data_IF_803477279188
#
_entry.id   IF_803477279188
#
_cell.length_a   1.000
_cell.length_b   1.000
_cell.length_c   1.000
_cell.angle_alpha   90.00
_cell.angle_beta   90.00
_cell.angle_gamma   90.00
#
_symmetry.space_group_name_H-M   'P 1'
#
loop_
_entity.id
_entity.type
_entity.pdbx_description
1 polymer ?
#
# COMPACT_ATOMS: atom_id res chain seq x y z
N UNK A 1 23.56 24.54 29.63
CA UNK A 1 23.97 23.27 28.70
C UNK A 1 22.64 22.71 28.14
N UNK A 2 21.97 23.23 26.90
CA UNK A 2 20.66 22.88 26.32
C UNK A 2 21.04 21.48 25.52
N UNK A 3 20.32 20.50 25.92
CA UNK A 3 20.00 19.12 25.46
C UNK A 3 19.54 19.17 23.78
N UNK A 4 20.32 19.15 22.90
CA UNK A 4 19.74 18.87 21.92
C UNK A 4 18.87 17.74 21.79
N UNK A 5 17.60 17.66 21.86
CA UNK A 5 16.84 16.28 21.61
C UNK A 5 17.34 16.48 19.78
N UNK A 6 18.07 15.42 19.50
CA UNK A 6 18.37 14.79 18.18
C UNK A 6 16.99 13.93 18.12
N UNK A 7 16.06 14.67 17.21
CA UNK A 7 15.07 13.90 16.28
C UNK A 7 15.27 13.11 15.60
N UNK A 8 15.35 11.61 16.28
CA UNK A 8 15.55 10.55 15.22
C UNK A 8 14.10 10.74 14.20
N UNK A 9 13.97 10.80 13.04
CA UNK A 9 13.10 10.74 12.44
C UNK A 9 13.10 8.71 11.86
N UNK A 10 11.74 8.22 12.33
CA UNK A 10 12.32 7.01 12.10
C UNK A 10 12.23 6.59 10.65
N UNK A 11 13.20 5.69 10.44
CA UNK A 11 13.45 5.43 9.27
C UNK A 11 11.89 4.49 8.63
N UNK A 12 10.95 5.38 8.12
CA UNK A 12 10.07 4.30 7.46
C UNK A 12 10.45 3.49 6.37
N UNK A 13 10.62 2.25 6.36
CA UNK A 13 10.74 1.61 5.05
C UNK A 13 10.25 1.46 4.20
N UNK A 14 10.73 1.77 2.98
CA UNK A 14 9.79 2.08 1.53
C UNK A 14 8.76 1.56 1.36
N UNK A 15 7.11 2.08 1.38
CA UNK A 15 5.92 1.26 1.39
C UNK A 15 5.68 0.17 1.66
N UNK A 16 6.18 0.09 3.10
CA UNK A 16 5.94 -1.10 4.52
C UNK A 16 4.36 -0.39 4.66
N UNK A 17 3.51 0.33 4.72
CA UNK A 17 2.33 0.68 4.56
C UNK A 17 1.28 0.08 3.67
N UNK A 18 1.89 0.84 2.48
CA UNK A 18 1.17 -0.12 1.24
C UNK A 18 1.40 -1.64 1.23
N UNK A 19 2.41 -2.16 0.83
CA UNK A 19 2.73 -3.18 1.65
C UNK A 19 1.59 -3.76 2.59
N UNK A 20 1.56 -3.58 3.70
CA UNK A 20 0.65 -3.91 4.86
C UNK A 20 -1.03 -3.86 4.61
N UNK A 21 -1.17 -2.80 3.47
CA UNK A 21 -2.53 -2.83 2.79
C UNK A 21 -2.48 -4.14 2.10
N UNK A 22 -1.67 -4.34 1.08
CA UNK A 22 -1.87 -5.19 0.21
C UNK A 22 -1.87 -6.18 0.87
N UNK A 23 -1.01 -6.74 1.60
CA UNK A 23 -1.14 -8.00 2.49
C UNK A 23 -2.50 -8.51 3.45
N UNK A 24 -3.12 -7.50 3.56
CA UNK A 24 -4.17 -7.83 4.54
C UNK A 24 -5.27 -8.15 3.79
N UNK A 25 -5.35 -7.15 2.67
CA UNK A 25 -6.51 -7.00 1.37
C UNK A 25 -6.58 -8.14 0.36
N UNK A 26 -5.02 -9.12 0.20
CA UNK A 26 -5.08 -10.48 -1.11
C UNK A 26 -5.20 -11.84 0.06
N UNK A 27 -5.54 -11.51 1.57
CA UNK A 27 -6.03 -12.36 2.31
C UNK A 27 -7.31 -12.63 1.89
N UNK A 28 -7.90 -11.65 2.27
CA UNK A 28 -9.63 -11.60 1.50
C UNK A 28 -10.19 -10.23 1.17
N UNK A 29 -10.12 -10.52 -0.19
CA UNK A 29 -10.39 -8.99 -0.94
C UNK A 29 -11.80 -8.79 -1.40
N UNK A 30 -13.00 -9.58 -0.53
CA UNK A 30 -14.02 -9.31 -0.77
C UNK A 30 -14.49 -8.84 0.77
N UNK A 31 -13.95 -8.90 1.74
CA UNK A 31 -14.16 -7.88 3.26
C UNK A 31 -14.73 -6.73 3.12
N UNK A 32 -15.55 -6.35 3.76
CA UNK A 32 -15.73 -5.16 4.07
C UNK A 32 -14.27 -4.16 4.18
N UNK A 33 -14.27 -2.57 3.58
CA UNK A 33 -13.41 -2.10 3.79
C UNK A 33 -11.72 -2.72 2.74
N UNK A 34 -11.94 -3.41 2.19
CA UNK A 34 -11.22 -3.20 1.67
C UNK A 34 -10.12 -2.62 0.93
N UNK A 35 -11.19 -1.85 0.17
CA UNK A 35 -10.85 -0.34 -0.71
C UNK A 35 -10.41 0.49 -0.05
N UNK A 36 -10.88 0.96 1.16
CA UNK A 36 -10.50 1.92 2.06
C UNK A 36 -8.94 1.56 2.74
N UNK A 37 -8.69 0.14 2.77
CA UNK A 37 -7.51 0.09 3.53
C UNK A 37 -5.95 0.21 2.45
N UNK A 38 -6.88 -0.11 1.24
CA UNK A 38 -5.32 0.14 0.10
C UNK A 38 -5.36 1.71 -0.41
N UNK A 39 -6.79 2.70 -0.33
CA UNK A 39 -6.63 3.96 -0.35
C UNK A 39 -5.79 4.11 1.15
N UNK A 40 -6.28 4.01 1.90
CA UNK A 40 -4.85 4.64 3.44
C UNK A 40 -3.97 3.98 2.78
N UNK A 41 -3.41 3.00 2.36
CA UNK A 41 -2.29 2.61 2.05
C UNK A 41 -1.41 3.31 0.96
N UNK A 42 -1.99 4.13 -0.04
CA UNK A 42 -1.42 4.88 -1.31
C UNK A 42 -1.29 6.11 -0.50
N UNK A 43 -2.28 6.47 0.56
CA UNK A 43 -1.91 7.78 0.88
C UNK A 43 -1.07 8.23 1.99
N UNK A 44 -1.27 6.86 2.46
CA UNK A 44 0.45 7.20 3.74
C UNK A 44 1.74 7.17 2.75
N UNK A 45 1.44 6.28 1.66
CA UNK A 45 2.65 6.25 0.97
C UNK A 45 2.83 7.52 0.24
N UNK A 46 1.78 8.49 -0.40
CA UNK A 46 1.87 9.70 -1.27
C UNK A 46 2.26 10.84 -0.12
N UNK A 47 2.03 10.68 1.11
CA UNK A 47 2.19 11.39 2.29
C UNK A 47 4.18 11.07 2.65
N UNK A 48 4.69 10.54 2.51
CA UNK A 48 6.19 9.99 2.42
C UNK A 48 7.08 10.18 1.57
N UNK A 49 5.74 10.62 0.26
CA UNK A 49 6.85 10.89 -0.86
C UNK A 49 7.47 9.75 -1.41
N UNK A 50 7.10 9.04 -1.15
CA UNK A 50 7.31 7.41 -1.61
C UNK A 50 6.92 7.00 -2.95
N UNK A 51 5.82 7.62 -3.80
CA UNK A 51 5.57 7.10 -4.88
C UNK A 51 5.94 7.33 -5.82
N UNK A 52 7.13 7.85 -6.63
CA UNK A 52 7.99 7.95 -7.38
C UNK A 52 9.00 6.74 -7.32
N UNK A 53 9.27 6.04 -6.22
CA UNK A 53 9.99 4.90 -6.06
C UNK A 53 9.57 3.61 -6.36
N UNK A 54 7.74 4.01 -6.19
CA UNK A 54 7.30 2.94 -5.70
C UNK A 54 5.64 3.09 -7.21
N UNK A 55 6.00 3.87 -8.04
CA UNK A 55 5.76 3.79 -9.67
C UNK A 55 4.55 2.39 -10.10
N UNK A 56 5.48 1.09 -10.51
CA UNK A 56 5.02 -0.19 -10.05
C UNK A 56 3.97 -0.46 -9.26
N UNK A 57 4.11 -0.54 -8.01
CA UNK A 57 4.01 -1.11 -7.13
C UNK A 57 2.17 -0.04 -6.96
N UNK A 58 1.93 0.97 -7.23
CA UNK A 58 1.33 1.75 -6.94
C UNK A 58 -0.13 1.49 -7.97
N UNK A 59 0.51 1.71 -9.71
CA UNK A 59 -0.59 1.45 -11.01
C UNK A 59 -0.82 0.35 -10.33
N UNK A 60 -0.23 -0.96 -9.62
CA UNK A 60 -0.69 -2.43 -9.38
C UNK A 60 -1.97 -2.24 -8.34
N UNK A 61 -2.09 -1.12 -7.01
CA UNK A 61 -2.52 -1.15 -5.71
C UNK A 61 -3.77 -0.73 -6.35
N UNK A 62 -3.57 0.61 -7.74
CA UNK A 62 -4.89 1.14 -8.39
C UNK A 62 -6.03 0.38 -8.57
N UNK A 63 -4.92 -0.50 -9.68
CA UNK A 63 -5.42 -1.44 -10.53
C UNK A 63 -6.59 -2.61 -9.73
N UNK A 64 -5.79 -2.96 -8.95
CA UNK A 64 -6.58 -3.41 -7.58
C UNK A 64 -7.66 -3.06 -7.19
N UNK A 65 -7.92 -1.89 -7.06
CA UNK A 65 -8.77 -0.48 -6.31
C UNK A 65 -10.16 -0.83 -7.42
N UNK A 66 -9.76 -0.54 -8.91
CA UNK A 66 -10.56 -0.20 -9.72
C UNK A 66 -11.43 -2.00 -9.93
N UNK A 67 -10.74 -2.93 -9.95
CA UNK A 67 -11.30 -4.46 -10.09
C UNK A 67 -11.98 -4.44 -8.66
N UNK A 68 -11.88 -4.61 -7.07
CA UNK A 68 -12.82 -4.31 -6.18
C UNK A 68 -13.84 -3.33 -6.43
N UNK A 69 -13.82 -2.28 -6.79
CA UNK A 69 -15.10 -1.34 -7.20
C UNK A 69 -16.23 -1.91 -7.99
N UNK A 70 -15.37 -3.20 -9.13
CA UNK A 70 -16.16 -3.30 -10.17
C UNK A 70 -16.72 -5.07 -9.62
N UNK A 71 -16.32 -5.41 -8.39
CA UNK A 71 -17.10 -6.42 -7.73
C UNK A 71 -16.23 -8.17 -8.66
N UNK A 72 -14.95 -7.47 -8.90
CA UNK A 72 -14.04 -8.53 -9.41
C UNK A 72 -12.95 -8.64 -8.43
N UNK A 73 -13.36 -9.71 -7.36
CA UNK A 73 -12.30 -9.98 -6.20
C UNK A 73 -10.86 -10.84 -6.52
N UNK A 74 -11.39 -11.52 -7.64
CA UNK A 74 -10.07 -12.39 -8.35
C UNK A 74 -9.20 -11.95 -9.27
N UNK A 75 -9.25 -11.14 -10.16
CA UNK A 75 -8.38 -9.83 -10.62
C UNK A 75 -7.94 -9.19 -9.42
N UNK A 76 -8.50 -8.23 -8.37
CA UNK A 76 -8.25 -7.87 -7.71
C UNK A 76 -7.13 -8.76 -7.00
N UNK A 77 -7.34 -9.77 -6.33
CA UNK A 77 -6.38 -10.27 -5.37
C UNK A 77 -5.19 -10.91 -6.49
N UNK A 78 -5.59 -10.71 -7.52
CA UNK A 78 -4.06 -11.48 -8.75
C UNK A 78 -3.20 -10.41 -8.87
N UNK A 79 -3.75 -9.21 -8.89
CA UNK A 79 -3.30 -7.87 -9.21
C UNK A 79 -2.65 -7.49 -7.37
N UNK A 80 -2.69 -7.64 -6.24
CA UNK A 80 -2.55 -7.62 -5.07
C UNK A 80 -1.18 -8.56 -5.38
N UNK A 81 -1.48 -9.93 -5.71
CA UNK A 81 0.00 -10.72 -5.76
C UNK A 81 0.88 -10.44 -6.26
N UNK A 82 0.99 -9.54 -7.34
CA UNK A 82 1.89 -9.03 -8.27
C UNK A 82 2.86 -7.81 -7.73
N UNK A 83 1.59 -7.23 -7.15
CA UNK A 83 2.35 -5.93 -6.12
C UNK A 83 3.24 -6.21 -5.30
N UNK A 84 2.80 -7.46 -4.42
CA UNK A 84 3.74 -7.65 -3.57
C UNK A 84 4.65 -8.82 -3.76
N UNK A 85 5.18 -9.31 -5.05
CA UNK A 85 5.99 -10.28 -5.30
C UNK A 85 7.42 -8.44 -6.04
N UNK A 86 6.66 -7.67 -6.23
CA UNK A 86 7.01 -6.66 -6.66
C UNK A 86 8.02 -5.56 -5.76
N UNK A 87 7.80 -5.43 -4.29
CA UNK A 87 7.86 -5.15 -3.26
C UNK A 87 8.94 -6.08 -2.33
N UNK A 88 9.50 -7.41 -2.88
CA UNK A 88 9.95 -8.05 -2.21
C UNK A 88 11.46 -7.65 -2.53
#
# INVERSE_FOLDING_TARGET
MLAVASRTTPVVEVGVRLRAAAEKVVRDASRPGAVDDLVAGLAWTAACGQTCQLTGPVAGVRRAIAALRAGDAAAAESALRSVLAAMR
#
